data_IF_094733091954
#
_entry.id   IF_094733091954
#
_cell.length_a   1.000
_cell.length_b   1.000
_cell.length_c   1.000
_cell.angle_alpha   90.00
_cell.angle_beta   90.00
_cell.angle_gamma   90.00
#
_symmetry.space_group_name_H-M   'P 1'
#
loop_
_entity.id
_entity.type
_entity.pdbx_description
1 polymer ?
#
# COMPACT_ATOMS: atom_id res chain seq x y z
N UNK A 1 -6.74 -14.07 -11.56
CA UNK A 1 -7.52 -12.57 -11.33
C UNK A 1 -8.05 -11.66 -12.01
N UNK A 2 -9.57 -12.25 -11.66
CA UNK A 2 -10.91 -11.69 -11.93
C UNK A 2 -11.71 -11.89 -10.89
N UNK A 3 -12.22 -11.86 -9.61
CA UNK A 3 -13.23 -12.46 -8.69
C UNK A 3 -13.77 -11.27 -8.22
N UNK A 4 -13.20 -10.06 -8.73
CA UNK A 4 -14.19 -8.58 -8.38
C UNK A 4 -13.88 -7.34 -9.35
N UNK A 5 -14.37 -6.94 -9.58
CA UNK A 5 -14.11 -5.06 -10.86
C UNK A 5 -13.16 -4.73 -10.08
N UNK A 6 -12.32 -4.65 -9.54
CA UNK A 6 -11.23 -4.28 -8.86
C UNK A 6 -9.84 -4.26 -9.38
N UNK A 7 -9.12 -3.46 -10.63
CA UNK A 7 -7.90 -3.46 -11.36
C UNK A 7 -6.97 -2.94 -10.25
N UNK A 8 -5.78 -3.82 -10.49
CA UNK A 8 -4.65 -3.87 -9.47
C UNK A 8 -4.61 -1.75 -9.84
N UNK A 9 -4.29 -0.97 -10.88
CA UNK A 9 -4.17 0.02 -11.58
C UNK A 9 -4.42 1.06 -10.64
N UNK A 10 -6.02 0.34 -10.15
CA UNK A 10 -7.00 1.54 -8.97
C UNK A 10 -6.53 1.38 -8.22
N UNK A 11 -6.08 -0.18 -7.12
CA UNK A 11 -4.88 0.13 -6.03
C UNK A 11 -3.78 0.94 -5.95
N UNK A 12 -3.32 0.80 -6.91
CA UNK A 12 -2.06 1.72 -7.06
C UNK A 12 -2.25 2.94 -7.26
N UNK A 13 -3.05 2.95 -7.73
CA UNK A 13 -3.27 4.77 -8.26
C UNK A 13 -4.22 5.21 -6.84
N UNK A 14 -4.57 4.80 -5.76
CA UNK A 14 -5.38 4.88 -4.96
C UNK A 14 -4.30 5.25 -3.91
N UNK A 15 -3.12 3.99 -3.32
CA UNK A 15 -2.33 4.48 -3.27
C UNK A 15 -0.87 5.31 -3.12
N UNK A 16 -0.63 6.20 -4.46
CA UNK A 16 -0.14 6.94 -5.02
C UNK A 16 -0.73 8.16 -4.40
N UNK A 17 -1.83 8.36 -4.23
CA UNK A 17 -2.76 9.49 -3.61
C UNK A 17 -2.78 10.01 -2.08
N UNK A 18 -2.21 9.14 -1.69
CA UNK A 18 -1.75 9.30 -0.09
C UNK A 18 -3.21 8.54 0.46
N UNK A 19 -4.48 7.94 -0.29
CA UNK A 19 -4.90 6.70 0.23
C UNK A 19 -5.24 5.70 0.82
N UNK A 20 -4.55 5.40 2.18
CA UNK A 20 -4.45 4.34 3.01
C UNK A 20 -5.50 3.26 2.98
N UNK A 21 -6.50 3.59 2.76
CA UNK A 21 -7.43 2.56 2.87
C UNK A 21 -7.66 2.26 4.82
N UNK A 22 -8.08 1.19 4.70
CA UNK A 22 -8.21 0.24 5.82
C UNK A 22 -7.16 0.07 6.96
N UNK A 23 -6.69 0.97 6.51
CA UNK A 23 -5.05 0.89 8.14
C UNK A 23 -5.18 1.52 9.41
N UNK A 24 -5.04 0.94 10.13
CA UNK A 24 -5.49 1.77 11.83
C UNK A 24 -4.37 3.45 11.48
N UNK A 25 -4.75 4.14 12.75
CA UNK A 25 -4.20 5.48 12.91
C UNK A 25 -2.78 5.56 12.90
N UNK A 26 -2.47 4.36 13.57
CA UNK A 26 -0.68 4.42 14.09
C UNK A 26 -0.34 4.04 12.36
N UNK A 27 -0.60 3.21 11.59
CA UNK A 27 -0.20 3.08 10.16
C UNK A 27 -0.39 4.01 9.55
N UNK A 28 -1.19 4.92 9.50
CA UNK A 28 -1.74 6.23 8.85
C UNK A 28 -0.51 7.24 9.07
N UNK A 29 -0.23 6.91 10.74
CA UNK A 29 0.31 8.03 10.96
C UNK A 29 2.18 7.91 10.82
N UNK A 30 2.68 6.24 10.52
CA UNK A 30 3.52 6.02 10.12
C UNK A 30 3.26 6.25 8.55
N UNK A 31 2.80 5.93 7.85
CA UNK A 31 3.19 6.04 6.26
C UNK A 31 3.45 7.70 6.01
N UNK A 32 2.58 8.84 7.13
CA UNK A 32 2.94 10.01 6.76
C UNK A 32 3.99 10.61 7.37
N UNK A 33 4.50 9.65 8.08
CA UNK A 33 5.79 10.29 8.52
C UNK A 33 7.09 9.29 7.56
N UNK A 34 6.88 8.30 6.91
CA UNK A 34 7.24 8.01 6.24
C UNK A 34 7.60 8.56 4.78
N UNK A 35 6.46 9.76 4.16
CA UNK A 35 6.50 10.32 2.98
C UNK A 35 7.84 10.59 2.68
N UNK A 36 7.95 11.77 3.67
CA UNK A 36 9.32 12.38 4.38
C UNK A 36 10.64 11.85 5.01
N UNK A 37 10.54 10.78 5.23
CA UNK A 37 11.78 9.83 6.04
C UNK A 37 11.81 9.01 5.73
N UNK A 38 11.29 8.29 3.71
CA UNK A 38 11.57 7.13 3.63
C UNK A 38 11.46 5.72 3.98
N UNK A 39 10.67 6.00 5.01
CA UNK A 39 10.16 4.40 5.59
C UNK A 39 9.34 3.64 4.66
N UNK A 40 8.78 2.61 4.84
CA UNK A 40 8.02 1.33 3.99
C UNK A 40 6.39 2.22 4.02
N UNK A 41 5.41 2.15 2.86
CA UNK A 41 4.52 2.56 3.20
C UNK A 41 3.23 1.19 3.00
N UNK A 42 2.43 1.42 2.94
CA UNK A 42 1.32 0.13 3.30
C UNK A 42 -0.15 0.68 3.50
N UNK A 43 -1.00 -0.01 2.15
CA UNK A 43 -2.16 0.63 2.56
C UNK A 43 -2.78 -0.73 2.24
N UNK A 44 -4.52 -0.60 2.63
CA UNK A 44 -5.42 -2.03 2.95
C UNK A 44 -6.48 -1.30 2.29
N UNK A 45 -7.31 -2.02 1.19
CA UNK A 45 -8.39 -2.34 0.86
C UNK A 45 -9.17 -3.62 0.52
N UNK A 46 -10.16 -3.34 0.79
CA UNK A 46 -11.03 -4.32 0.76
C UNK A 46 -11.92 -4.60 -0.59
N UNK A 47 -11.01 -5.88 -1.53
CA UNK A 47 -11.88 -5.62 -2.68
C UNK A 47 -12.75 -7.09 -2.51
N UNK A 48 -14.28 -6.93 -2.26
CA UNK A 48 -15.12 -7.94 -2.49
C UNK A 48 -15.02 -8.76 -1.00
N UNK A 49 -15.11 -8.00 -0.28
CA UNK A 49 -14.58 -9.00 1.42
C UNK A 49 -13.54 -9.28 1.68
N UNK A 50 -12.25 -9.36 0.82
CA UNK A 50 -11.28 -10.12 0.69
C UNK A 50 -10.64 -8.65 0.89
N UNK A 51 -9.28 -8.85 2.24
CA UNK A 51 -8.13 -7.72 2.26
C UNK A 51 -7.31 -7.90 1.53
N UNK A 52 -6.56 -6.90 0.71
CA UNK A 52 -5.87 -6.99 0.01
C UNK A 52 -4.51 -5.81 0.42
N UNK A 53 -3.23 -6.13 0.42
CA UNK A 53 -2.11 -5.14 1.11
C UNK A 53 -1.97 -4.18 -0.40
N UNK A 54 -1.38 -3.23 -0.23
CA UNK A 54 -0.24 -2.46 -1.31
C UNK A 54 1.11 -1.60 -0.78
N UNK A 55 1.92 -2.38 -0.88
CA UNK A 55 3.39 -2.06 -0.18
C UNK A 55 4.41 -1.53 -0.87
N UNK A 56 4.97 -0.69 -0.47
CA UNK A 56 5.44 0.24 -1.17
C UNK A 56 7.31 0.09 -0.39
N UNK A 57 7.80 -0.39 -0.64
CA UNK A 57 9.09 -0.57 0.00
C UNK A 57 10.09 0.69 0.73
N UNK A 58 10.33 0.82 1.63
CA UNK A 58 11.83 1.74 1.89
C UNK A 58 12.93 2.48 1.11
N UNK A 59 12.94 4.12 1.20
CA UNK A 59 13.72 4.19 0.15
C UNK A 59 14.89 3.88 0.77
N UNK A 60 15.90 3.60 -0.49
CA UNK A 60 17.30 3.61 0.13
C UNK A 60 18.20 4.45 -0.01
N UNK A 61 19.73 4.16 0.70
CA UNK A 61 20.31 5.68 0.76
C UNK A 61 20.07 7.00 0.34
N UNK A 62 19.81 6.44 -0.97
CA UNK A 62 18.93 7.53 -2.28
C UNK A 62 18.42 7.83 -2.62
N UNK A 63 17.27 7.95 -1.59
CA UNK A 63 16.24 8.26 -1.77
C UNK A 63 15.37 7.48 -2.24
N UNK A 64 15.92 6.35 -2.98
CA UNK A 64 14.87 5.42 -4.25
C UNK A 64 14.11 4.28 -3.31
N UNK A 65 12.61 3.93 -3.80
CA UNK A 65 12.05 3.34 -3.41
C UNK A 65 12.33 2.29 -5.08
N UNK A 66 12.10 0.77 -4.42
CA UNK A 66 12.30 -0.13 -4.72
C UNK A 66 11.19 -0.83 -5.66
N UNK A 67 10.34 -0.99 -4.83
CA UNK A 67 9.17 -1.50 -5.28
C UNK A 67 7.91 -1.50 -4.99
N UNK A 68 7.19 -1.40 -5.39
CA UNK A 68 5.45 -1.99 -4.72
C UNK A 68 4.97 -2.93 -5.28
N UNK A 69 4.41 -3.79 -4.18
CA UNK A 69 3.65 -5.09 -4.70
C UNK A 69 2.26 -5.41 -4.12
N UNK A 70 1.19 -5.68 -4.49
CA UNK A 70 -0.23 -6.03 -4.80
C UNK A 70 0.33 -7.86 -3.75
N UNK A 71 -0.27 -7.90 -2.52
CA UNK A 71 -0.43 -9.04 -2.08
C UNK A 71 -1.52 -9.46 -1.18
N UNK A 72 -2.44 -10.66 -1.17
CA UNK A 72 -2.82 -11.19 -0.63
C UNK A 72 -2.61 -11.30 0.93
N UNK A 73 -3.24 -11.31 1.95
CA UNK A 73 -3.05 -11.54 3.45
C UNK A 73 -2.29 -12.82 3.67
N UNK A 74 -2.42 -14.09 2.64
CA UNK A 74 -1.93 -15.25 2.94
C UNK A 74 -0.29 -15.21 2.18
N UNK A 75 -0.12 -14.52 1.04
CA UNK A 75 1.23 -14.20 0.64
C UNK A 75 1.99 -12.86 1.29
N UNK A 76 1.69 -12.74 2.32
CA UNK A 76 2.85 -11.91 3.86
C UNK A 76 2.97 -13.35 4.77
#
# INVERSE_FOLDING_TARGET
MARHSVSALALLSRHARGDWGLVCAQDRAANDSALDGGGRLLSAYDVGGERVWVITDAANDSGLRASTCILLPQEY
#
